data_IF_148305008081
#
_entry.id   IF_148305008081
#
_cell.length_a   1.000
_cell.length_b   1.000
_cell.length_c   1.000
_cell.angle_alpha   90.00
_cell.angle_beta   90.00
_cell.angle_gamma   90.00
#
_symmetry.space_group_name_H-M   'P 1'
#
loop_
_entity.id
_entity.type
_entity.pdbx_description
1 polymer ?
#
# COMPACT_ATOMS: atom_id res chain seq x y z
N UNK A 1 -15.03 -62.11 -3.18
CA UNK A 1 -14.03 -61.52 -2.93
C UNK A 1 -13.62 -60.25 -4.00
N UNK A 2 -13.67 -60.68 -5.10
CA UNK A 2 -13.53 -59.54 -6.14
C UNK A 2 -14.49 -58.29 -5.60
N UNK A 3 -15.98 -58.44 -5.39
CA UNK A 3 -16.71 -57.30 -5.44
C UNK A 3 -17.03 -56.54 -3.97
N UNK A 4 -16.25 -57.21 -3.24
CA UNK A 4 -15.82 -56.61 -1.72
C UNK A 4 -14.22 -55.45 -1.53
N UNK A 5 -13.59 -55.75 -2.63
CA UNK A 5 -12.38 -55.11 -3.49
C UNK A 5 -12.35 -53.86 -3.61
N UNK A 6 -13.54 -54.04 -5.00
CA UNK A 6 -14.18 -52.82 -5.85
C UNK A 6 -15.18 -51.49 -4.65
N UNK A 7 -15.33 -52.14 -3.98
CA UNK A 7 -16.35 -51.39 -2.95
C UNK A 7 -15.45 -51.06 -1.68
N UNK A 8 -14.51 -51.67 -1.34
CA UNK A 8 -13.23 -50.81 -0.64
C UNK A 8 -12.45 -49.55 -2.04
N UNK A 9 -12.42 -50.21 -2.71
CA UNK A 9 -11.57 -49.30 -3.83
C UNK A 9 -12.64 -47.83 -3.44
N UNK A 10 -13.83 -47.74 -3.74
CA UNK A 10 -14.53 -46.72 -4.44
C UNK A 10 -15.12 -45.78 -2.70
N UNK A 11 -14.64 -46.61 -1.61
CA UNK A 11 -15.21 -46.20 -0.52
C UNK A 11 -13.37 -45.39 0.10
N UNK A 12 -12.63 -45.74 -0.71
CA UNK A 12 -11.08 -45.07 -0.46
C UNK A 12 -11.11 -43.78 -1.06
N UNK A 13 -11.97 -43.80 -2.63
CA UNK A 13 -11.55 -42.73 -3.41
C UNK A 13 -12.92 -41.73 -3.09
N UNK A 14 -13.84 -42.24 -2.44
CA UNK A 14 -14.85 -41.35 -1.61
C UNK A 14 -14.36 -40.35 -0.26
N UNK A 15 -13.15 -41.07 0.41
CA UNK A 15 -12.63 -40.77 1.18
C UNK A 15 -11.47 -39.97 1.11
N UNK A 16 -10.99 -39.75 -0.03
CA UNK A 16 -9.78 -39.23 -0.49
C UNK A 16 -10.37 -37.52 -1.38
N UNK A 17 -11.55 -37.47 -1.90
CA UNK A 17 -13.38 -36.68 -2.26
C UNK A 17 -13.20 -35.79 -0.99
N UNK A 18 -12.17 -36.10 0.38
CA UNK A 18 -12.86 -35.06 0.94
C UNK A 18 -11.36 -34.23 1.49
N UNK A 19 -10.85 -33.44 0.35
CA UNK A 19 -10.11 -32.75 0.29
C UNK A 19 -10.77 -31.29 0.72
N UNK A 20 -11.01 -30.31 1.77
CA UNK A 20 -12.68 -29.90 1.86
C UNK A 20 -11.70 -28.36 0.96
N UNK A 21 -12.25 -28.27 -0.24
CA UNK A 21 -11.90 -27.22 -0.57
C UNK A 21 -12.61 -25.98 -0.30
N UNK A 22 -12.42 -25.20 0.66
CA UNK A 22 -12.99 -24.07 1.08
C UNK A 22 -13.29 -22.68 0.05
N UNK A 23 -14.03 -21.81 0.00
CA UNK A 23 -13.52 -20.80 -0.70
C UNK A 23 -14.77 -20.06 0.22
N UNK A 24 -14.15 -18.88 0.59
CA UNK A 24 -14.11 -17.74 1.64
C UNK A 24 -14.65 -16.52 0.55
N UNK A 25 -16.04 -15.86 1.02
CA UNK A 25 -16.17 -14.76 0.70
C UNK A 25 -15.73 -13.59 1.79
N UNK A 26 -14.72 -12.66 1.71
CA UNK A 26 -14.48 -11.81 3.06
C UNK A 26 -14.55 -10.38 2.63
N UNK A 27 -13.69 -9.44 2.89
CA UNK A 27 -14.10 -7.53 2.49
C UNK A 27 -14.18 -7.09 3.57
N UNK A 28 -14.44 -5.66 3.50
CA UNK A 28 -14.39 -4.62 4.22
C UNK A 28 -15.21 -3.39 3.49
N UNK A 29 -15.98 -2.59 4.19
CA UNK A 29 -16.53 -1.26 3.74
C UNK A 29 -16.27 -0.76 4.86
N UNK A 30 -16.25 0.70 4.25
CA UNK A 30 -15.15 2.01 4.82
C UNK A 30 -16.15 3.02 4.05
N UNK A 31 -16.59 3.77 5.18
CA UNK A 31 -17.52 5.04 4.87
C UNK A 31 -17.56 6.29 5.76
N UNK A 32 -17.44 7.58 5.63
CA UNK A 32 -17.11 8.62 6.19
C UNK A 32 -17.33 9.67 5.50
N UNK A 33 -17.08 10.55 6.01
CA UNK A 33 -17.00 12.31 5.73
C UNK A 33 -16.05 12.98 5.94
N UNK A 34 -15.23 13.62 5.36
CA UNK A 34 -14.10 14.19 5.57
C UNK A 34 -14.17 16.11 4.99
N UNK A 35 -13.26 16.22 6.06
CA UNK A 35 -12.88 18.24 5.35
C UNK A 35 -11.39 17.88 4.97
N UNK A 36 -11.04 18.98 4.01
CA UNK A 36 -9.86 19.57 3.50
C UNK A 36 -9.57 20.59 3.23
N UNK A 37 -9.34 21.49 3.69
CA UNK A 37 -8.46 23.34 3.62
C UNK A 37 -7.14 23.15 3.04
N UNK A 38 -6.92 24.56 2.69
CA UNK A 38 -5.19 25.01 2.02
C UNK A 38 -5.66 24.01 0.23
N UNK A 39 -6.84 23.82 0.01
CA UNK A 39 -6.89 23.45 -1.55
C UNK A 39 -7.18 24.58 -2.32
N UNK A 40 -7.31 24.11 -3.51
CA UNK A 40 -7.64 25.71 -4.83
C UNK A 40 -9.00 25.58 -4.50
N UNK A 41 -9.45 27.09 -4.00
CA UNK A 41 -11.11 27.29 -4.06
C UNK A 41 -11.08 26.86 -2.07
N UNK A 42 -10.59 26.95 -1.37
CA UNK A 42 -10.30 27.45 -0.15
C UNK A 42 -10.57 26.02 0.70
N UNK A 43 -11.55 25.27 0.89
CA UNK A 43 -11.73 24.31 1.51
C UNK A 43 -12.66 23.52 0.99
N UNK A 44 -13.07 22.25 1.25
CA UNK A 44 -13.83 21.29 0.48
C UNK A 44 -14.53 19.90 2.19
N UNK A 45 -15.85 19.68 1.76
CA UNK A 45 -16.37 18.69 2.42
C UNK A 45 -17.05 17.67 1.60
N UNK A 46 -16.80 16.59 1.74
CA UNK A 46 -17.02 15.59 0.74
C UNK A 46 -17.45 14.25 1.61
N UNK A 47 -18.34 13.35 1.11
CA UNK A 47 -17.92 12.00 1.53
C UNK A 47 -17.54 11.20 0.66
N UNK A 48 -16.67 10.18 1.58
CA UNK A 48 -15.48 9.53 1.14
C UNK A 48 -15.68 7.75 1.70
N UNK A 49 -15.38 7.16 0.45
CA UNK A 49 -14.77 5.77 0.56
C UNK A 49 -13.77 5.76 1.10
N UNK A 50 -13.06 4.71 2.29
CA UNK A 50 -11.94 4.55 2.21
C UNK A 50 -11.14 5.35 2.89
N UNK A 51 -11.44 6.17 3.92
CA UNK A 51 -10.51 6.95 4.24
C UNK A 51 -9.53 6.11 5.90
N UNK A 52 -10.00 5.32 6.20
CA UNK A 52 -9.49 4.04 6.86
C UNK A 52 -8.59 3.53 6.43
N UNK A 53 -9.40 2.59 5.25
CA UNK A 53 -8.49 1.90 4.26
C UNK A 53 -9.20 1.34 3.31
N UNK A 54 -9.41 1.06 1.83
CA UNK A 54 -10.32 0.86 0.92
C UNK A 54 -11.14 -0.06 1.05
N UNK A 55 -12.52 0.28 0.54
CA UNK A 55 -14.03 -0.96 0.40
C UNK A 55 -13.20 -1.54 -0.77
N UNK A 56 -13.49 -2.82 -0.21
CA UNK A 56 -13.23 -4.28 -0.92
C UNK A 56 -13.63 -5.31 -0.74
N UNK A 57 -14.16 -6.04 -1.62
CA UNK A 57 -14.46 -7.57 -1.57
C UNK A 57 -13.40 -8.68 -2.42
N UNK A 58 -13.77 -9.88 -1.47
CA UNK A 58 -12.71 -11.08 -2.44
C UNK A 58 -13.14 -12.35 -2.08
N UNK A 59 -12.97 -13.07 -2.86
CA UNK A 59 -12.89 -14.35 -2.67
C UNK A 59 -11.21 -15.12 -2.44
N UNK A 60 -11.21 -16.09 -1.42
CA UNK A 60 -9.90 -16.42 -0.94
C UNK A 60 -9.93 -18.15 -1.34
N UNK A 61 -9.55 -19.15 -1.34
CA UNK A 61 -9.78 -20.72 -1.19
C UNK A 61 -8.15 -21.49 -1.26
N UNK A 62 -8.78 -22.62 -0.52
CA UNK A 62 -7.39 -23.81 -0.91
C UNK A 62 -8.02 -24.79 -0.79
N UNK A 63 -7.40 -25.97 -1.17
CA UNK A 63 -6.86 -27.17 -1.41
C UNK A 63 -5.77 -27.64 -0.97
N UNK A 64 -6.55 -28.80 -0.01
CA UNK A 64 -5.25 -29.75 -0.09
C UNK A 64 -4.99 -30.48 -0.62
N UNK A 65 -3.49 -30.55 -1.21
CA UNK A 65 -2.74 -31.59 -2.37
C UNK A 65 -1.77 -32.44 -1.65
N UNK A 66 -1.76 -33.14 -0.15
CA UNK A 66 -1.45 -34.05 0.57
C UNK A 66 0.06 -33.29 1.28
N UNK A 67 0.85 -33.89 1.73
CA UNK A 67 2.31 -33.56 2.29
C UNK A 67 2.36 -32.55 3.02
N UNK A 68 1.40 -31.43 3.42
CA UNK A 68 1.48 -30.29 4.03
C UNK A 68 1.42 -28.90 2.76
N UNK A 69 1.00 -29.39 1.40
CA UNK A 69 0.81 -28.51 0.50
C UNK A 69 -0.24 -28.00 0.43
N UNK A 70 -0.40 -27.11 -0.02
CA UNK A 70 -2.00 -26.21 -0.42
C UNK A 70 -2.09 -25.35 -1.75
N UNK A 71 -2.97 -25.93 -2.75
CA UNK A 71 -3.47 -24.38 -3.64
C UNK A 71 -3.73 -23.94 -2.93
N UNK A 72 -3.49 -22.46 -3.48
CA UNK A 72 -4.42 -21.58 -3.01
C UNK A 72 -4.59 -20.65 -3.72
N UNK A 73 -5.48 -19.73 -4.01
CA UNK A 73 -5.55 -18.55 -4.45
C UNK A 73 -6.83 -17.57 -3.83
N UNK A 74 -6.27 -16.10 -4.14
CA UNK A 74 -7.47 -15.19 -4.63
C UNK A 74 -7.59 -14.23 -5.81
N UNK A 75 -9.03 -13.38 -4.90
CA UNK A 75 -9.15 -12.32 -6.00
C UNK A 75 -9.93 -11.35 -5.16
N UNK A 76 -9.55 -10.21 -5.36
CA UNK A 76 -10.12 -8.72 -4.99
C UNK A 76 -10.48 -7.76 -5.80
N UNK A 77 -11.84 -7.37 -5.21
CA UNK A 77 -11.67 -5.99 -6.15
C UNK A 77 -12.22 -4.74 -4.92
N UNK A 78 -11.66 -3.94 -5.23
CA UNK A 78 -11.67 -2.25 -4.47
C UNK A 78 -13.15 -1.78 -5.85
N UNK A 79 -13.95 -1.28 -4.54
CA UNK A 79 -15.56 -0.26 -4.60
C UNK A 79 -15.40 0.96 -4.08
N UNK A 80 -15.80 1.92 -5.06
CA UNK A 80 -16.16 2.78 -4.12
C UNK A 80 -17.68 2.84 -3.65
N UNK A 81 -17.54 2.89 -2.48
CA UNK A 81 -19.39 2.35 -1.65
C UNK A 81 -20.26 3.60 -1.72
N UNK A 82 -19.83 4.93 -1.81
CA UNK A 82 -20.27 6.08 -2.31
C UNK A 82 -21.51 5.97 -3.40
N UNK A 83 -20.94 5.33 -4.81
CA UNK A 83 -21.16 5.17 -6.38
C UNK A 83 -22.10 3.82 -6.48
N UNK A 84 -21.24 2.93 -5.88
CA UNK A 84 -21.22 1.62 -5.94
C UNK A 84 -20.53 1.39 -6.88
N UNK A 85 -19.70 1.95 -7.42
CA UNK A 85 -18.65 1.92 -8.84
C UNK A 85 -17.27 0.79 -8.38
N UNK A 86 -16.90 -0.18 -9.63
CA UNK A 86 -15.29 -0.38 -8.96
C UNK A 86 -14.22 0.93 -9.22
N UNK A 87 -13.16 0.61 -8.55
CA UNK A 87 -11.88 1.17 -8.05
C UNK A 87 -11.14 0.72 -9.02
N UNK A 88 -11.10 0.87 -10.62
CA UNK A 88 -9.87 0.16 -11.02
C UNK A 88 -10.61 -1.18 -12.26
N UNK A 89 -9.86 -2.19 -12.03
CA UNK A 89 -10.38 -3.83 -12.66
C UNK A 89 -10.62 -4.09 -11.82
N UNK A 90 -12.13 -5.23 -12.23
CA UNK A 90 -12.36 -6.21 -11.84
C UNK A 90 -11.14 -7.08 -11.31
N UNK A 91 -11.08 -7.37 -9.78
CA UNK A 91 -9.74 -7.98 -9.27
C UNK A 91 -8.52 -7.03 -9.39
N UNK A 92 -8.52 -5.85 -9.35
CA UNK A 92 -7.30 -5.47 -10.09
C UNK A 92 -6.41 -5.10 -8.15
N UNK A 93 -6.92 -5.60 -7.14
CA UNK A 93 -6.46 -6.06 -6.26
C UNK A 93 -5.50 -6.85 -6.08
N UNK A 94 -6.26 -8.20 -5.61
CA UNK A 94 -5.16 -9.62 -6.39
C UNK A 94 -6.12 -10.27 -7.60
N UNK A 95 -5.22 -10.89 -7.91
CA UNK A 95 -5.76 -12.10 -8.78
C UNK A 95 -4.49 -13.09 -9.11
N UNK A 96 -4.61 -14.01 -8.04
CA UNK A 96 -3.30 -15.12 -7.74
C UNK A 96 -3.63 -16.09 -7.57
N UNK A 97 -2.81 -16.81 -8.01
CA UNK A 97 -3.14 -18.72 -7.62
C UNK A 97 -1.76 -18.96 -6.91
N UNK A 98 -1.45 -19.72 -6.43
CA UNK A 98 -0.15 -20.54 -5.65
C UNK A 98 0.10 -21.55 -4.81
N UNK A 99 1.28 -21.98 -4.57
CA UNK A 99 1.03 -22.52 -3.72
C UNK A 99 1.53 -22.81 -1.93
N UNK A 100 1.44 -23.11 -0.97
CA UNK A 100 1.73 -22.96 0.27
C UNK A 100 1.95 -24.40 1.34
N UNK A 101 3.34 -24.64 1.91
CA UNK A 101 3.75 -25.26 2.70
C UNK A 101 4.62 -24.57 3.98
N UNK A 102 4.56 -25.52 5.24
CA UNK A 102 5.39 -25.26 6.29
C UNK A 102 6.37 -25.19 6.29
N UNK A 103 7.30 -26.13 5.66
CA UNK A 103 8.58 -26.49 5.59
C UNK A 103 9.43 -25.61 4.15
N UNK A 104 8.15 -25.31 2.91
CA UNK A 104 8.84 -24.81 1.92
C UNK A 104 8.29 -23.42 1.69
N UNK A 105 7.34 -22.58 2.71
CA UNK A 105 6.91 -21.55 2.48
C UNK A 105 5.69 -21.25 1.14
N UNK A 106 5.58 -20.29 0.60
CA UNK A 106 4.75 -19.84 -0.48
C UNK A 106 5.00 -18.86 -1.24
N UNK A 107 4.59 -19.89 -2.34
CA UNK A 107 4.89 -19.18 -4.17
C UNK A 107 3.39 -18.93 -4.74
N UNK A 108 3.59 -17.59 -5.32
CA UNK A 108 1.89 -17.06 -5.86
C UNK A 108 2.73 -16.27 -6.90
N UNK A 109 2.05 -16.56 -7.79
CA UNK A 109 1.50 -15.69 -9.74
C UNK A 109 0.80 -15.54 -9.37
N UNK A 110 0.37 -14.21 -10.70
CA UNK A 110 -0.42 -13.49 -11.07
C UNK A 110 -0.15 -11.82 -10.85
N UNK A 111 -1.51 -11.10 -10.58
CA UNK A 111 -2.06 -9.64 -9.92
C UNK A 111 -1.53 -9.66 -8.68
N UNK A 112 -0.71 -8.76 -8.44
CA UNK A 112 -0.49 -8.82 -7.22
C UNK A 112 -0.78 -7.00 -7.06
N UNK A 113 -1.99 -6.48 -7.15
CA UNK A 113 -1.76 -4.93 -6.51
C UNK A 113 -2.01 -4.64 -5.74
N UNK A 114 -2.58 -5.44 -4.26
CA UNK A 114 -2.55 -4.99 -3.09
C UNK A 114 -1.47 -5.80 -1.87
N UNK A 115 -1.11 -6.44 -2.49
CA UNK A 115 -0.09 -7.12 -1.30
C UNK A 115 1.21 -6.54 -1.73
N UNK A 116 1.77 -5.94 -2.42
CA UNK A 116 3.14 -5.60 -3.26
C UNK A 116 4.11 -5.18 -1.91
N UNK A 117 5.44 -5.81 -2.05
CA UNK A 117 6.21 -5.42 -0.72
C UNK A 117 6.16 -4.13 -0.33
N UNK A 118 6.27 -3.19 -1.32
CA UNK A 118 6.16 -1.71 -0.79
C UNK A 118 5.07 -1.36 0.04
N UNK A 119 3.83 -2.29 0.26
CA UNK A 119 2.56 -1.66 0.57
C UNK A 119 3.16 -2.10 2.22
N UNK A 120 4.06 -3.48 2.56
CA UNK A 120 4.50 -3.65 3.71
C UNK A 120 5.42 -2.61 4.59
N UNK A 121 5.20 -1.13 4.47
CA UNK A 121 5.82 -0.48 4.85
C UNK A 121 4.83 0.00 5.90
N UNK A 122 2.92 -0.05 5.85
CA UNK A 122 2.15 -0.10 6.58
C UNK A 122 2.53 -0.65 7.81
N UNK A 123 2.86 -1.65 7.95
CA UNK A 123 3.55 -2.36 8.94
C UNK A 123 4.09 -1.59 10.09
N UNK A 124 5.11 -0.12 9.60
CA UNK A 124 6.08 1.13 10.57
C UNK A 124 5.23 2.03 10.63
N UNK A 125 3.99 1.77 10.29
CA UNK A 125 3.31 3.13 9.66
C UNK A 125 2.25 3.21 11.11
N UNK A 126 2.79 4.42 12.04
CA UNK A 126 1.23 4.15 13.40
C UNK A 126 -0.11 4.64 12.76
N UNK A 127 -0.61 5.17 11.62
CA UNK A 127 -1.99 5.35 11.22
C UNK A 127 -2.08 3.95 10.55
N UNK A 128 -1.29 3.05 10.08
CA UNK A 128 -1.98 1.94 9.46
C UNK A 128 -1.97 2.19 7.55
N UNK A 129 -1.25 3.01 7.20
CA UNK A 129 -1.85 3.45 5.95
C UNK A 129 -2.72 4.14 5.64
N UNK A 130 -3.59 4.66 6.79
CA UNK A 130 -5.03 5.33 6.45
C UNK A 130 -4.89 6.68 5.37
N UNK A 131 -5.47 7.66 5.36
CA UNK A 131 -5.64 8.92 4.36
C UNK A 131 -4.45 9.51 4.77
N UNK A 132 -4.20 10.10 5.80
CA UNK A 132 -2.80 10.74 6.50
C UNK A 132 -1.53 9.82 7.10
N UNK A 133 -1.20 9.15 5.96
CA UNK A 133 -0.36 8.61 6.61
C UNK A 133 1.15 8.44 5.96
N UNK A 134 1.96 7.71 5.75
CA UNK A 134 3.48 6.85 5.57
C UNK A 134 3.43 7.79 3.73
N UNK A 135 2.29 7.16 3.66
CA UNK A 135 2.23 7.30 1.77
C UNK A 135 2.00 9.06 1.62
N UNK A 136 1.03 9.56 2.32
CA UNK A 136 0.88 11.17 1.90
C UNK A 136 2.33 11.97 1.67
N UNK A 137 3.51 11.99 2.34
CA UNK A 137 4.67 12.61 1.81
C UNK A 137 5.26 12.41 0.85
N UNK A 138 4.87 10.85 0.30
CA UNK A 138 5.97 10.10 -0.70
C UNK A 138 4.69 9.82 -2.01
N UNK A 139 3.87 10.35 -2.01
CA UNK A 139 2.76 10.84 -2.93
C UNK A 139 2.46 9.37 -3.58
N UNK A 140 1.90 8.65 -2.74
CA UNK A 140 1.57 7.48 -3.26
C UNK A 140 2.65 6.44 -3.12
N UNK A 141 3.41 6.97 -3.46
CA UNK A 141 4.84 5.55 -3.42
C UNK A 141 5.01 4.21 -3.29
N UNK A 142 4.72 4.42 -1.81
CA UNK A 142 3.97 2.87 -1.50
C UNK A 142 3.14 2.25 -1.71
N UNK A 143 1.92 2.59 -2.29
CA UNK A 143 0.93 2.29 -2.96
C UNK A 143 0.97 1.47 -4.36
N UNK A 144 2.65 1.43 -4.77
CA UNK A 144 2.81 0.49 -5.97
C UNK A 144 2.14 -1.01 -6.27
N UNK A 145 1.73 -1.47 -7.52
CA UNK A 145 1.51 -2.65 -7.67
C UNK A 145 2.29 -3.54 -8.31
N UNK A 146 2.11 -4.64 -8.66
CA UNK A 146 2.67 -5.42 -9.64
C UNK A 146 1.70 -6.41 -10.19
N UNK A 147 1.81 -6.17 -11.82
CA UNK A 147 0.79 -7.11 -12.56
C UNK A 147 2.30 -8.19 -13.02
N UNK A 148 1.43 -9.61 -13.61
CA UNK A 148 2.58 -10.55 -13.87
C UNK A 148 3.55 -10.84 -13.46
N UNK A 149 3.43 -10.70 -12.51
CA UNK A 149 4.26 -11.07 -10.84
C UNK A 149 4.17 -12.27 -10.34
N UNK A 150 5.59 -13.16 -10.08
CA UNK A 150 6.05 -13.90 -9.02
C UNK A 150 6.33 -13.40 -7.90
N UNK A 151 5.95 -14.11 -6.58
CA UNK A 151 6.39 -13.75 -5.24
C UNK A 151 6.59 -15.34 -4.02
N UNK A 152 7.71 -15.53 -3.54
CA UNK A 152 7.88 -16.47 -2.67
C UNK A 152 8.13 -15.52 -1.38
N UNK A 153 7.67 -16.26 -0.61
CA UNK A 153 7.88 -15.83 1.09
C UNK A 153 8.67 -17.20 1.50
N UNK A 154 9.43 -17.31 2.21
CA UNK A 154 9.94 -18.32 2.88
C UNK A 154 9.24 -18.81 4.27
N UNK A 155 9.32 -20.15 4.77
CA UNK A 155 8.94 -20.33 5.86
C UNK A 155 9.57 -19.10 6.80
N UNK A 156 8.96 -19.21 8.05
CA UNK A 156 9.56 -18.04 9.30
C UNK A 156 10.37 -19.26 10.38
N UNK A 157 11.75 -18.67 10.61
CA UNK A 157 12.63 -19.30 11.36
C UNK A 157 13.10 -18.25 12.49
N UNK A 158 12.32 -18.72 13.42
CA UNK A 158 12.30 -18.01 14.84
C UNK A 158 12.14 -17.23 14.77
N UNK A 159 10.95 -16.33 14.12
CA UNK A 159 10.70 -14.44 13.94
C UNK A 159 11.21 -14.20 12.52
N UNK A 160 12.07 -14.95 11.70
CA UNK A 160 12.42 -14.16 10.64
C UNK A 160 11.86 -15.06 9.63
N UNK A 161 11.55 -13.97 8.65
CA UNK A 161 11.66 -14.64 6.99
C UNK A 161 11.62 -13.49 6.03
N UNK A 162 11.58 -13.80 4.50
CA UNK A 162 12.47 -12.89 3.57
C UNK A 162 10.92 -13.58 2.60
N UNK A 163 10.62 -12.28 1.89
CA UNK A 163 10.04 -12.28 0.75
C UNK A 163 10.60 -11.76 -0.34
N UNK A 164 9.95 -12.02 -1.80
CA UNK A 164 10.76 -11.20 -2.81
C UNK A 164 9.68 -11.91 -3.73
N UNK A 165 10.06 -10.84 -4.63
CA UNK A 165 8.80 -10.41 -5.90
C UNK A 165 9.39 -9.90 -7.18
N UNK A 166 8.98 -11.00 -8.02
CA UNK A 166 9.38 -10.06 -9.26
C UNK A 166 8.29 -10.20 -10.91
N UNK A 167 8.01 -9.09 -10.83
CA UNK A 167 7.18 -8.60 -12.27
C UNK A 167 8.26 -8.97 -13.47
N UNK A 168 7.16 -9.56 -14.56
CA UNK A 168 7.88 -9.75 -15.95
C UNK A 168 7.92 -8.22 -16.62
N UNK A 169 6.59 -7.35 -17.11
CA UNK A 169 6.43 -6.82 -17.42
C UNK A 169 4.78 -6.02 -17.39
N UNK A 170 4.63 -4.94 -17.75
CA UNK A 170 2.74 -4.85 -17.76
C UNK A 170 2.17 -5.25 -19.15
N UNK A 171 3.14 -6.22 -19.59
CA UNK A 171 2.46 -7.03 -21.10
C UNK A 171 3.10 -8.55 -20.48
N UNK A 172 1.79 -9.77 -20.69
CA UNK A 172 2.02 -11.06 -20.56
C UNK A 172 3.48 -11.50 -21.42
N UNK A 173 3.60 -10.90 -22.36
CA UNK A 173 4.52 -11.32 -23.07
C UNK A 173 6.12 -10.58 -22.97
N UNK A 174 7.24 -11.95 -22.83
CA UNK A 174 8.27 -11.84 -22.31
C UNK A 174 9.16 -11.22 -23.64
N UNK A 175 9.06 -11.27 -24.52
CA UNK A 175 9.73 -10.96 -25.79
C UNK A 175 8.76 -10.71 -27.17
N UNK A 176 8.88 -9.27 -27.27
CA UNK A 176 8.21 -9.12 -28.52
C UNK A 176 9.16 -8.66 -29.63
N UNK A 177 9.39 -9.55 -30.54
CA UNK A 177 10.01 -9.24 -31.44
C UNK A 177 9.81 -7.63 -32.38
N UNK A 178 9.96 -6.77 -32.16
CA UNK A 178 9.14 -5.62 -32.37
C UNK A 178 9.21 -4.28 -31.98
N UNK A 179 9.51 -4.65 -30.89
CA UNK A 179 9.79 -3.24 -29.97
C UNK A 179 10.11 -3.73 -28.54
N UNK A 180 10.91 -2.99 -27.75
CA UNK A 180 11.26 -3.00 -26.40
C UNK A 180 10.22 -2.41 -25.65
N UNK A 181 8.93 -2.92 -25.60
CA UNK A 181 7.70 -2.43 -25.22
C UNK A 181 7.80 -3.03 -23.88
N UNK A 182 6.96 -1.97 -23.05
CA UNK A 182 7.21 -2.70 -21.28
C UNK A 182 8.12 -2.99 -20.35
N UNK A 183 9.30 -2.55 -20.42
CA UNK A 183 9.79 -2.41 -19.52
C UNK A 183 9.59 -2.35 -17.64
N UNK A 184 8.63 -1.79 -18.05
CA UNK A 184 7.70 -1.50 -16.76
C UNK A 184 7.56 -1.86 -15.82
N UNK A 185 8.30 -2.66 -14.83
CA UNK A 185 8.42 -3.38 -13.73
C UNK A 185 8.19 -2.83 -12.25
N UNK A 186 7.58 -3.78 -11.36
CA UNK A 186 7.99 -3.68 -10.18
C UNK A 186 8.32 -4.83 -9.46
N UNK A 187 9.37 -4.66 -8.34
CA UNK A 187 10.37 -5.99 -8.01
C UNK A 187 10.49 -5.15 -6.69
N UNK A 188 10.79 -6.11 -5.82
CA UNK A 188 11.35 -5.79 -4.37
C UNK A 188 11.90 -7.29 -3.32
N UNK A 189 12.24 -6.56 -2.16
CA UNK A 189 12.31 -8.03 -1.39
C UNK A 189 12.34 -7.17 -0.21
N UNK A 190 12.57 -8.41 0.68
CA UNK A 190 11.70 -7.76 2.32
C UNK A 190 12.55 -8.78 3.05
N UNK A 191 12.87 -8.51 4.66
CA UNK A 191 12.95 -8.87 5.45
C UNK A 191 12.43 -8.59 6.58
N UNK A 192 11.87 -9.49 7.49
CA UNK A 192 11.22 -9.48 8.89
C UNK A 192 11.78 -9.80 9.32
N UNK A 193 11.68 -9.38 10.80
CA UNK A 193 12.11 -10.01 11.76
C UNK A 193 11.06 -9.49 13.22
N UNK A 194 10.45 -10.62 13.04
CA UNK A 194 9.13 -10.79 14.83
C UNK A 194 9.80 -11.31 15.87
N UNK A 195 9.66 -10.21 16.99
CA UNK A 195 10.39 -10.74 18.34
C UNK A 195 9.14 -10.75 19.19
N UNK A 196 9.37 -10.61 20.67
CA UNK A 196 8.31 -11.08 21.62
C UNK A 196 7.65 -9.46 22.04
N UNK A 197 8.74 -8.33 21.19
CA UNK A 197 7.75 -6.87 21.99
C UNK A 197 7.77 -6.11 20.72
N UNK A 198 7.89 -6.78 19.33
CA UNK A 198 7.70 -5.72 18.20
C UNK A 198 8.11 -6.62 16.82
N UNK A 199 8.60 -5.72 15.95
CA UNK A 199 9.57 -6.35 14.51
C UNK A 199 9.99 -5.24 14.12
N UNK A 200 11.05 -5.56 12.96
CA UNK A 200 11.72 -5.04 12.30
C UNK A 200 12.08 -5.37 11.16
N UNK A 201 11.71 -4.78 10.13
CA UNK A 201 11.99 -4.83 8.74
C UNK A 201 12.75 -4.05 7.27
N UNK A 202 13.15 -4.35 6.92
CA UNK A 202 14.03 -3.54 5.72
C UNK A 202 13.22 -4.19 4.59
N UNK A 203 12.90 -3.11 3.76
CA UNK A 203 12.30 -3.39 2.35
C UNK A 203 12.95 -2.70 1.16
N UNK A 204 13.33 -3.29 0.51
CA UNK A 204 13.69 -2.63 -1.04
C UNK A 204 12.88 -3.47 -2.40
N UNK A 205 12.44 -1.73 -2.69
CA UNK A 205 11.74 -2.18 -4.15
C UNK A 205 12.23 -0.81 -5.15
N UNK A 206 12.03 -1.55 -6.72
CA UNK A 206 12.20 -0.97 -7.75
C UNK A 206 10.69 -0.51 -8.20
N UNK A 207 10.04 0.49 -8.49
CA UNK A 207 9.25 0.68 -10.00
C UNK A 207 9.69 1.10 -10.88
N UNK A 208 10.27 0.23 -11.76
CA UNK A 208 10.37 1.36 -13.25
C UNK A 208 9.08 1.80 -14.25
N UNK A 209 10.01 2.30 -14.90
CA UNK A 209 8.98 3.51 -15.52
C UNK A 209 8.91 2.44 -17.08
N UNK A 210 7.78 2.47 -18.12
CA UNK A 210 7.47 1.94 -19.43
C UNK A 210 8.87 2.05 -20.41
N UNK A 211 10.10 2.52 -20.10
CA UNK A 211 10.81 1.97 -21.03
C UNK A 211 11.88 1.74 -19.96
N UNK A 212 12.13 1.43 -18.96
CA UNK A 212 12.82 0.71 -17.95
C UNK A 212 13.56 1.85 -16.91
N UNK A 213 13.50 3.01 -17.43
CA UNK A 213 14.45 3.72 -15.95
C UNK A 213 13.99 4.31 -14.99
N UNK A 214 14.13 4.52 -13.80
CA UNK A 214 13.52 5.31 -12.75
C UNK A 214 13.50 7.12 -12.77
N UNK A 215 12.67 7.61 -13.22
CA UNK A 215 12.29 8.96 -14.46
C UNK A 215 11.48 9.41 -13.32
N UNK A 216 11.16 9.42 -12.28
CA UNK A 216 10.27 9.95 -11.66
C UNK A 216 10.42 9.72 -9.88
N UNK A 217 10.98 10.29 -9.15
CA UNK A 217 10.97 10.07 -7.76
C UNK A 217 9.71 9.22 -7.00
N UNK A 218 8.51 9.76 -7.17
CA UNK A 218 7.48 9.23 -6.22
C UNK A 218 6.69 7.73 -7.35
N UNK A 219 6.92 7.88 -8.62
CA UNK A 219 6.25 6.96 -9.63
C UNK A 219 7.09 5.75 -9.79
N UNK A 220 8.47 6.38 -10.81
CA UNK A 220 9.11 5.26 -11.09
C UNK A 220 10.65 5.44 -10.42
N UNK A 221 10.53 4.89 -9.32
CA UNK A 221 11.95 5.06 -8.45
C UNK A 221 12.60 3.65 -7.81
N UNK A 222 13.48 3.84 -7.27
CA UNK A 222 14.06 2.79 -6.15
C UNK A 222 13.80 3.20 -4.88
N UNK A 223 13.84 2.37 -3.94
CA UNK A 223 12.99 2.43 -2.40
C UNK A 223 13.63 1.22 -1.55
N UNK A 224 14.58 1.70 -0.52
CA UNK A 224 14.92 1.77 0.59
C UNK A 224 14.29 1.88 1.80
N UNK A 225 13.87 1.27 2.25
CA UNK A 225 12.90 1.57 3.59
C UNK A 225 13.79 0.62 4.83
N UNK A 226 13.79 1.12 6.20
CA UNK A 226 14.31 0.52 7.27
C UNK A 226 12.94 1.21 8.55
N UNK A 227 12.32 -0.06 9.29
CA UNK A 227 11.60 0.55 9.96
C UNK A 227 11.03 -0.34 11.06
N UNK A 228 10.27 -0.07 11.98
CA UNK A 228 10.12 -0.98 13.14
C UNK A 228 8.82 -0.47 14.32
N UNK A 229 8.78 -1.85 15.16
CA UNK A 229 7.37 -1.77 15.70
C UNK A 229 8.18 -1.78 17.37
N UNK A 230 8.12 -1.43 18.42
CA UNK A 230 8.06 -1.87 20.12
C UNK A 230 6.36 -1.58 20.57
N UNK A 231 6.46 -2.95 21.27
CA UNK A 231 5.08 -2.94 22.24
C UNK A 231 5.53 -2.78 23.52
N UNK A 232 5.06 -1.75 24.46
CA UNK A 232 5.20 -1.51 25.81
C UNK A 232 4.03 -1.03 26.33
N UNK A 233 3.36 -2.00 27.24
CA UNK A 233 2.48 -2.09 27.94
C UNK A 233 0.90 -2.08 26.99
N UNK A 234 -0.01 -0.73 27.07
CA UNK A 234 -0.45 -0.60 25.97
C UNK A 234 -0.15 0.68 24.94
N UNK A 235 1.12 0.98 24.72
CA UNK A 235 1.33 1.69 23.99
C UNK A 235 2.58 0.59 22.64
N UNK A 236 2.00 1.20 21.65
CA UNK A 236 2.47 0.72 20.23
C UNK A 236 3.26 1.61 20.17
N UNK A 237 4.99 1.73 20.04
CA UNK A 237 5.79 2.77 18.90
C UNK A 237 6.32 2.30 18.11
N UNK A 238 6.44 3.32 16.96
CA UNK A 238 6.36 3.06 15.25
C UNK A 238 7.85 3.97 14.90
N UNK A 239 8.22 3.56 14.36
CA UNK A 239 9.75 4.29 13.74
C UNK A 239 9.52 3.70 12.52
N UNK A 240 10.38 4.60 11.40
CA UNK A 240 11.54 4.04 10.58
C UNK A 240 11.53 5.39 9.50
N UNK A 241 12.30 5.04 8.02
CA UNK A 241 13.28 5.24 7.37
C UNK A 241 12.57 4.85 5.84
N UNK A 242 12.90 5.61 5.16
CA UNK A 242 12.29 5.63 3.50
C UNK A 242 13.47 6.41 2.51
N UNK A 243 14.41 6.23 1.53
CA UNK A 243 15.13 6.94 0.75
C UNK A 243 14.47 6.18 -0.70
N UNK A 244 13.63 7.14 -1.53
CA UNK A 244 13.60 7.01 -2.60
C UNK A 244 15.03 7.85 -3.59
N UNK A 245 15.14 7.24 -4.46
CA UNK A 245 15.93 7.32 -5.79
C UNK A 245 15.73 7.25 -6.93
N UNK A 246 15.37 8.24 -7.84
CA UNK A 246 15.38 8.07 -9.37
C UNK A 246 16.22 9.11 -10.30
N UNK A 247 17.40 8.39 -10.63
CA UNK A 247 18.34 9.47 -11.01
C UNK A 247 18.09 9.28 -12.64
N UNK A 248 17.42 9.20 -13.17
CA UNK A 248 16.97 9.84 -14.52
C UNK A 248 15.59 11.21 -14.46
N UNK A 249 15.19 11.40 -13.23
CA UNK A 249 13.72 12.01 -13.24
C UNK A 249 14.77 13.91 -13.58
N UNK A 250 13.85 14.01 -14.45
CA UNK A 250 13.89 15.37 -15.55
C UNK A 250 12.55 15.84 -15.08
N UNK A 251 12.53 17.46 -15.31
CA UNK A 251 11.35 17.87 -15.28
C UNK A 251 10.41 17.50 -16.73
N UNK A 252 10.86 17.40 -17.56
CA UNK A 252 10.51 16.96 -18.76
C UNK A 252 9.95 15.38 -18.40
N UNK A 253 10.21 14.32 -17.75
CA UNK A 253 9.58 12.95 -17.59
C UNK A 253 8.57 12.95 -16.23
N UNK A 254 8.81 14.26 -15.36
CA UNK A 254 7.58 14.38 -14.27
C UNK A 254 6.81 15.10 -14.97
N UNK A 255 6.87 15.50 -16.32
CA UNK A 255 5.14 16.60 -16.67
C UNK A 255 5.16 18.26 -16.27
N UNK A 256 6.63 18.33 -15.52
CA UNK A 256 6.31 20.00 -15.28
C UNK A 256 6.87 20.75 -16.47
N UNK A 257 5.50 22.07 -16.59
CA UNK A 257 5.42 23.33 -17.31
C UNK A 257 6.36 24.11 -17.20
N UNK A 258 7.57 24.11 -18.08
CA UNK A 258 8.45 25.49 -17.71
C UNK A 258 8.00 26.70 -17.12
N UNK A 259 8.57 27.06 -16.30
CA UNK A 259 8.20 28.44 -15.18
C UNK A 259 6.90 28.16 -14.08
N UNK A 260 6.31 26.80 -14.19
CA UNK A 260 5.09 26.41 -13.21
C UNK A 260 6.09 26.18 -11.81
N UNK A 261 6.79 25.82 -11.71
CA UNK A 261 7.76 25.96 -10.37
C UNK A 261 8.45 27.09 -9.65
N UNK A 262 9.00 27.15 -8.40
CA UNK A 262 9.42 28.23 -8.30
C UNK A 262 11.14 28.36 -8.49
N UNK A 263 11.50 29.79 -8.52
CA UNK A 263 12.64 29.23 -9.08
C UNK A 263 14.18 28.82 -8.61
N UNK A 264 14.91 27.76 -9.51
CA UNK A 264 15.80 27.37 -8.84
C UNK A 264 15.09 25.86 -8.17
N UNK A 265 13.62 24.93 -8.57
CA UNK A 265 13.48 24.14 -8.26
C UNK A 265 13.02 23.47 -9.95
N UNK A 266 13.67 22.08 -9.71
CA UNK A 266 13.43 20.64 -10.57
C UNK A 266 13.24 19.55 -10.54
N UNK A 267 13.04 18.86 -11.04
CA UNK A 267 12.79 17.67 -10.98
C UNK A 267 13.23 17.12 -9.91
N UNK A 268 12.86 16.37 -8.92
CA UNK A 268 13.37 15.58 -7.74
C UNK A 268 13.97 14.45 -8.07
N UNK A 269 15.06 13.87 -7.58
CA UNK A 269 15.78 12.89 -8.13
C UNK A 269 16.06 11.66 -6.83
N UNK A 270 15.71 12.28 -5.85
CA UNK A 270 16.22 11.78 -4.16
C UNK A 270 14.93 12.41 -3.33
N UNK A 271 14.57 11.88 -2.52
CA UNK A 271 13.73 11.85 -1.43
C UNK A 271 13.80 11.40 0.14
N UNK A 272 14.20 11.42 1.22
CA UNK A 272 14.67 11.04 2.42
C UNK A 272 13.03 11.22 3.18
N UNK A 273 12.59 10.18 3.23
CA UNK A 273 11.26 10.29 4.66
C UNK A 273 11.95 9.34 6.09
N UNK A 274 11.04 10.04 7.02
CA UNK A 274 11.32 9.87 8.23
C UNK A 274 9.93 9.54 9.10
N UNK A 275 9.63 8.93 10.25
CA UNK A 275 8.65 9.41 10.72
C UNK A 275 8.57 8.11 11.69
N UNK A 276 8.23 8.81 13.32
CA UNK A 276 7.63 8.50 14.30
C UNK A 276 6.27 8.95 14.61
N UNK A 277 5.82 7.79 15.77
CA UNK A 277 4.61 7.68 16.46
C UNK A 277 4.36 6.67 17.27
N UNK A 278 3.42 6.69 17.72
CA UNK A 278 2.52 6.12 18.98
C UNK A 278 1.04 5.44 18.89
N UNK A 279 0.77 4.52 18.79
CA UNK A 279 -0.89 4.31 19.41
C UNK A 279 -0.92 3.83 20.63
N UNK A 280 -1.57 4.39 21.56
CA UNK A 280 -2.49 3.97 23.17
C UNK A 280 -3.61 3.58 22.70
N UNK A 281 -3.55 2.17 23.56
CA UNK A 281 -4.84 1.52 23.74
C UNK A 281 -5.47 1.70 24.71
N UNK A 282 -6.22 3.15 25.06
CA UNK A 282 -6.67 4.01 26.18
C UNK A 282 -7.56 2.96 26.82
N UNK A 283 -8.57 2.03 26.05
CA UNK A 283 -9.33 1.21 26.80
C UNK A 283 -9.55 -0.15 25.62
N UNK A 284 -9.89 -1.43 26.45
CA UNK A 284 -10.19 -2.43 25.13
C UNK A 284 -11.21 -2.01 23.78
N UNK A 285 -11.98 -1.01 23.86
CA UNK A 285 -12.78 -0.32 22.70
C UNK A 285 -11.74 0.79 22.48
N UNK A 286 -10.82 1.72 22.73
CA UNK A 286 -10.65 2.85 22.20
C UNK A 286 -8.67 2.81 22.22
N UNK A 287 -8.47 3.01 20.52
CA UNK A 287 -6.91 3.42 20.85
C UNK A 287 -7.34 4.94 20.13
N UNK A 288 -6.42 5.37 20.78
CA UNK A 288 -5.75 6.95 19.83
C UNK A 288 -4.01 6.97 19.58
N UNK A 289 -4.29 7.54 18.56
CA UNK A 289 -2.76 7.17 17.60
C UNK A 289 -2.16 8.97 17.39
N UNK A 290 -0.62 8.98 17.27
CA UNK A 290 -0.20 10.10 17.05
C UNK A 290 0.97 10.08 16.61
N UNK A 291 1.70 10.58 15.16
CA UNK A 291 2.50 10.77 14.33
C UNK A 291 2.90 12.02 13.74
N UNK A 292 4.12 12.07 13.72
CA UNK A 292 4.76 13.28 13.12
C UNK A 292 5.82 12.42 11.76
N UNK A 293 5.56 12.55 10.52
CA UNK A 293 6.39 12.32 9.40
C UNK A 293 7.14 13.40 8.53
N UNK A 294 8.38 13.07 7.82
CA UNK A 294 8.84 14.11 7.63
C UNK A 294 9.71 13.62 5.87
N UNK A 295 9.40 14.46 5.37
CA UNK A 295 9.70 14.31 4.08
C UNK A 295 10.79 15.45 3.41
N UNK A 296 12.71 15.27 2.94
CA UNK A 296 13.39 15.86 2.75
C UNK A 296 13.54 15.97 0.73
N UNK A 297 12.99 16.74 -0.59
CA UNK A 297 13.55 16.48 -1.46
C UNK A 297 14.07 17.23 -1.92
N UNK A 298 15.63 16.37 -2.84
CA UNK A 298 16.85 17.16 -3.34
C UNK A 298 16.40 18.27 -4.51
N UNK A 299 17.10 18.86 -4.92
CA UNK A 299 16.61 19.61 -6.21
C UNK A 299 15.87 21.33 -5.81
N UNK A 300 15.97 21.48 -4.94
CA UNK A 300 15.24 22.59 -4.57
C UNK A 300 13.96 22.50 -3.67
N UNK A 301 13.34 21.21 -4.16
CA UNK A 301 12.03 20.93 -3.58
C UNK A 301 11.54 21.07 -2.34
N UNK A 302 12.33 21.55 -1.31
CA UNK A 302 12.15 22.01 0.23
C UNK A 302 11.87 20.54 0.82
N UNK A 303 10.93 20.57 2.15
CA UNK A 303 10.77 19.93 2.86
C UNK A 303 9.15 19.97 3.16
N UNK A 304 8.47 18.74 4.03
CA UNK A 304 7.13 18.85 4.45
C UNK A 304 7.21 18.25 5.89
N UNK A 305 6.68 18.92 6.77
CA UNK A 305 6.27 17.76 8.17
C UNK A 305 4.73 17.49 8.39
N UNK A 306 4.33 16.39 8.27
CA UNK A 306 3.23 16.09 8.32
C UNK A 306 2.75 15.67 9.77
N UNK A 307 1.83 16.06 10.72
CA UNK A 307 1.10 15.83 11.53
C UNK A 307 0.02 14.99 12.08
N UNK A 308 0.02 14.13 12.30
CA UNK A 308 -1.28 13.64 12.66
C UNK A 308 -2.06 12.82 13.93
N UNK A 309 -3.68 12.75 14.24
CA UNK A 309 -3.98 12.38 15.79
C UNK A 309 -5.12 11.54 15.24
N UNK A 310 -5.21 10.29 15.25
CA UNK A 310 -6.46 9.51 15.39
C UNK A 310 -7.09 9.06 15.93
N UNK A 311 -8.11 8.69 16.04
CA UNK A 311 -8.50 7.83 16.99
C UNK A 311 -9.62 6.85 16.48
N UNK A 312 -9.60 5.35 17.17
CA UNK A 312 -10.62 4.28 16.48
C UNK A 312 -11.23 4.09 18.09
N UNK A 313 -12.59 3.98 17.58
CA UNK A 313 -13.73 3.13 18.75
C UNK A 313 -14.26 1.87 18.27
N UNK A 314 -13.88 0.54 19.02
CA UNK A 314 -14.19 -0.95 18.63
C UNK A 314 -16.04 -0.74 18.83
N UNK A 315 -16.88 -1.00 18.13
CA UNK A 315 -18.16 -1.08 18.31
C UNK A 315 -18.56 -2.79 18.33
N UNK A 316 -17.63 -3.46 17.90
CA UNK A 316 -17.44 -5.11 18.18
C UNK A 316 -16.47 -5.63 16.90
N UNK A 317 -15.88 -7.08 17.16
CA UNK A 317 -14.91 -7.63 16.58
C UNK A 317 -14.63 -7.11 14.86
N UNK A 318 -15.87 -6.76 14.52
CA UNK A 318 -15.56 -6.04 12.99
C UNK A 318 -16.17 -5.14 12.40
N UNK A 319 -16.56 -3.96 13.59
CA UNK A 319 -17.28 -2.83 13.19
C UNK A 319 -16.63 -1.62 14.22
N UNK A 320 -16.19 -0.66 13.83
CA UNK A 320 -15.71 0.46 14.37
C UNK A 320 -15.77 1.45 13.84
N UNK A 321 -15.91 2.34 14.66
CA UNK A 321 -15.71 4.18 14.41
C UNK A 321 -14.17 4.22 14.42
N UNK A 322 -13.95 5.33 13.59
CA UNK A 322 -12.84 6.16 13.48
C UNK A 322 -12.73 8.01 13.17
N UNK A 323 -11.74 8.40 13.37
CA UNK A 323 -11.88 9.64 13.39
C UNK A 323 -9.74 10.17 12.84
N UNK A 324 -9.38 11.00 12.27
CA UNK A 324 -8.45 11.07 12.26
C UNK A 324 -8.21 12.73 11.60
N UNK A 325 -7.26 13.79 11.90
CA UNK A 325 -6.88 14.85 11.98
C UNK A 325 -5.47 15.13 11.49
N UNK A 326 -5.36 15.67 10.58
CA UNK A 326 -3.72 15.92 9.53
C UNK A 326 -3.38 17.33 9.33
N UNK A 327 -2.38 17.61 9.68
CA UNK A 327 -1.71 18.80 9.37
C UNK A 327 -0.29 19.43 8.62
N UNK A 328 -0.40 19.05 7.47
CA UNK A 328 0.76 19.70 6.96
C UNK A 328 1.07 20.62 6.68
N UNK A 329 2.69 21.00 6.99
CA UNK A 329 3.65 22.33 6.80
C UNK A 329 4.49 21.86 5.97
N UNK A 330 4.08 22.46 4.98
CA UNK A 330 5.54 22.65 3.28
C UNK A 330 6.51 24.31 3.79
N UNK A 331 7.32 23.60 3.62
CA UNK A 331 8.27 24.82 3.34
C UNK A 331 8.30 25.52 1.93
N UNK A 332 9.15 27.01 1.80
CA UNK A 332 8.89 27.68 0.92
C UNK A 332 8.31 27.13 -0.61
N UNK A 333 9.13 26.30 -1.18
CA UNK A 333 9.30 25.33 -2.33
C UNK A 333 8.92 24.01 -2.28
N UNK A 334 7.89 23.53 -1.38
CA UNK A 334 7.12 21.95 -1.10
C UNK A 334 5.64 22.58 -1.29
N UNK A 335 4.85 21.39 -1.73
CA UNK A 335 3.31 21.93 -2.18
C UNK A 335 3.31 19.87 -1.88
N UNK A 336 3.70 19.25 -0.81
CA UNK A 336 3.46 18.17 -0.65
C UNK A 336 1.45 18.17 -0.30
N UNK A 337 0.74 17.38 -0.29
CA UNK A 337 -0.37 17.47 0.04
C UNK A 337 -0.89 16.59 1.00
N UNK A 338 -1.88 16.36 1.96
CA UNK A 338 -1.99 15.12 3.11
C UNK A 338 -2.72 14.45 2.62
N UNK A 339 -3.41 14.41 1.31
CA UNK A 339 -3.50 12.75 0.53
C UNK A 339 -3.01 13.29 -0.75
N UNK A 340 -2.04 12.55 -0.94
CA UNK A 340 -2.08 12.36 -2.51
C UNK A 340 -2.47 11.09 -2.63
N UNK A 341 -3.70 11.27 -3.49
CA UNK A 341 -4.03 9.78 -4.50
C UNK A 341 -2.98 8.86 -4.72
N UNK A 342 -2.70 7.84 -4.73
CA UNK A 342 -2.25 6.75 -4.87
C UNK A 342 -1.67 6.31 -6.01
N UNK A 343 -1.60 7.23 -6.83
CA UNK A 343 -0.50 6.92 -8.41
C UNK A 343 -0.59 8.41 -8.74
N UNK A 344 0.61 9.40 -8.00
CA UNK A 344 1.19 10.26 -8.32
C UNK A 344 0.48 11.21 -9.06
N UNK A 345 -0.62 11.97 -8.88
CA UNK A 345 -1.08 13.02 -9.81
C UNK A 345 -0.47 14.21 -9.29
N UNK A 346 0.45 14.40 -9.57
CA UNK A 346 1.18 15.47 -9.16
C UNK A 346 1.20 16.85 -10.28
N UNK A 347 0.13 16.34 -10.72
CA UNK A 347 -0.85 17.51 -11.84
C UNK A 347 -1.42 18.90 -10.99
N UNK A 348 -0.75 19.22 -9.86
CA UNK A 348 -1.37 20.59 -9.85
C UNK A 348 -0.50 21.56 -10.44
N UNK A 349 -1.41 22.65 -11.53
CA UNK A 349 -0.90 23.25 -12.49
C UNK A 349 -1.42 24.57 -11.39
N UNK A 350 -0.25 25.58 -10.77
CA UNK A 350 -0.52 26.40 -9.85
C UNK A 350 -0.76 27.72 -10.63
N UNK A 351 -0.47 27.82 -12.12
CA UNK A 351 -1.12 28.70 -12.80
C UNK A 351 -2.41 28.70 -13.55
N UNK A 352 -3.15 27.47 -13.31
CA UNK A 352 -4.65 27.34 -13.97
C UNK A 352 -5.40 27.23 -12.60
N UNK A 353 -5.22 27.21 -11.42
CA UNK A 353 -5.81 26.59 -10.03
C UNK A 353 -6.66 25.80 -10.39
N UNK A 354 -6.38 24.60 -11.46
CA UNK A 354 -7.06 23.00 -11.41
C UNK A 354 -7.14 22.32 -10.49
N UNK A 355 -7.46 22.04 -9.58
CA UNK A 355 -7.22 21.29 -8.57
C UNK A 355 -7.50 19.98 -9.13
N UNK A 356 -7.04 19.27 -9.57
CA UNK A 356 -7.26 17.92 -10.04
C UNK A 356 -6.81 17.00 -9.06
N UNK A 357 -5.94 17.34 -7.92
CA UNK A 357 -5.18 16.70 -6.87
C UNK A 357 -4.89 16.83 -5.53
N UNK A 358 -6.14 18.20 -5.69
CA UNK A 358 -6.00 18.62 -3.59
C UNK A 358 -4.58 19.62 -3.31
N UNK A 359 -3.36 19.38 -3.69
CA UNK A 359 -2.38 19.84 -3.74
C UNK A 359 -2.12 21.75 -2.86
N UNK A 360 -1.90 21.85 -1.83
CA UNK A 360 -1.55 23.14 -1.79
C UNK A 360 -0.81 24.17 -2.84
N UNK A 361 -0.94 25.12 -2.61
CA UNK A 361 0.14 26.06 -3.54
C UNK A 361 1.68 26.20 -2.77
N UNK A 362 2.79 26.28 -3.63
CA UNK A 362 4.61 26.22 -2.70
C UNK A 362 4.31 27.01 -1.55
N UNK A 363 4.81 26.34 -0.28
CA UNK A 363 4.90 26.95 0.49
C UNK A 363 4.10 27.21 1.74
N UNK A 364 2.88 26.83 0.98
CA UNK A 364 1.05 26.29 2.14
C UNK A 364 1.09 25.26 2.74
N UNK A 365 0.55 25.32 3.39
CA UNK A 365 0.04 24.11 4.48
C UNK A 365 -1.13 23.68 3.96
N UNK A 366 -1.72 22.39 4.58
CA UNK A 366 -2.89 22.00 4.84
C UNK A 366 -3.34 21.52 5.65
N UNK A 367 -4.73 21.43 6.15
CA UNK A 367 -5.65 20.46 7.27
C UNK A 367 -6.27 19.65 6.54
N UNK A 368 -6.62 18.95 7.43
CA UNK A 368 -7.66 18.13 7.26
C UNK A 368 -8.30 17.06 8.21
N UNK A 369 -9.58 16.70 8.33
CA UNK A 369 -10.19 15.72 8.99
C UNK A 369 -11.06 14.56 8.57
N UNK A 370 -11.20 13.73 8.58
CA UNK A 370 -11.76 12.88 8.49
C UNK A 370 -12.42 11.89 9.94
N UNK A 371 -13.54 11.20 9.25
CA UNK A 371 -14.10 10.33 10.27
C UNK A 371 -15.21 9.42 9.53
N UNK A 372 -15.06 8.53 10.11
CA UNK A 372 -16.62 7.18 9.74
C UNK A 372 -16.70 5.63 10.19
N UNK A 373 -16.94 4.79 9.24
CA UNK A 373 -17.40 3.58 10.38
C UNK A 373 -16.75 2.89 8.99
N UNK A 374 -16.10 1.71 9.69
CA UNK A 374 -15.88 0.17 9.19
C UNK A 374 -16.23 -0.94 9.50
N UNK A 375 -16.53 -1.56 8.49
CA UNK A 375 -17.12 -2.80 8.80
C UNK A 375 -16.46 -4.17 8.01
N UNK A 376 -16.07 -4.86 8.98
CA UNK A 376 -15.37 -6.46 8.07
C UNK A 376 -16.52 -7.66 7.92
N UNK A 377 -16.79 -8.08 6.93
CA UNK A 377 -17.13 -9.34 6.48
C UNK A 377 -16.34 -10.83 6.42
#
# INVERSE_FOLDING_TARGET
>A
MKETVVALSLLATAAAAQAQSSVTLYGRIDNGIQFESGIPGGHAWSAASGNFGCSWWGLEGSEDLGGGTKAIFQLESQLNTMNGQLEGNLFGRHATIGFTNPSYGTFKMGNIGAGEISQDSWGTDPQLMQRYGISSLVRGRNWASAANAFEYQTPTWGGLYFRGQYALTNNTSWNTATTPTGQGRTNGIEGVYAFGMGDFRVIYDEVRGADGTFDDVYNHSRSLLAGGTLVFGPVHFYAGYQHLNAPNATDASVGVTPGSQPVGVSAPTSVDHEWFGAAWQVSTATAVTAAVYHANANHGNGNATLYTLGATYNLSKRTFLYTEAGYIHNSSTSNLALYDSAYGNNNFNPVTNTASNGNPNYGHSQEGIFAGVMHQF
#
